data_IF_973724743150
#
_entry.id   IF_973724743150
#
_cell.length_a   1.000
_cell.length_b   1.000
_cell.length_c   1.000
_cell.angle_alpha   90.00
_cell.angle_beta   90.00
_cell.angle_gamma   90.00
#
_symmetry.space_group_name_H-M   'P 1'
#
loop_
_entity.id
_entity.type
_entity.pdbx_description
1 polymer ?
#
# COMPACT_ATOMS: atom_id res chain seq x y z
N UNK A 1 -22.78 0.32 -16.54
CA UNK A 1 -21.95 -0.60 -15.53
C UNK A 1 -20.23 0.39 -16.79
N UNK A 2 -19.61 1.11 -15.47
CA UNK A 2 -18.11 1.70 -15.94
C UNK A 2 -17.20 0.07 -15.93
N UNK A 3 -16.56 -0.10 -16.78
CA UNK A 3 -15.53 -1.00 -17.31
C UNK A 3 -14.69 -1.30 -16.11
N UNK A 4 -14.52 -2.10 -15.23
CA UNK A 4 -13.20 -2.53 -14.34
C UNK A 4 -12.33 -1.84 -14.98
N UNK A 5 -11.53 -0.65 -14.14
CA UNK A 5 -10.18 -0.94 -14.59
C UNK A 5 -8.98 -1.90 -14.47
N UNK A 6 -8.42 -2.61 -15.48
CA UNK A 6 -7.15 -2.84 -14.51
C UNK A 6 -5.79 -2.18 -14.15
N UNK A 7 -5.24 -2.86 -12.94
CA UNK A 7 -4.03 -2.00 -12.53
C UNK A 7 -3.24 -3.04 -11.93
N UNK A 8 -1.91 -2.70 -11.66
CA UNK A 8 -0.87 -3.92 -11.00
C UNK A 8 -0.69 -3.63 -9.55
N UNK A 9 -0.92 -4.60 -8.56
CA UNK A 9 -0.43 -3.68 -7.40
C UNK A 9 0.56 -3.90 -7.06
N UNK A 10 1.95 -3.01 -6.52
CA UNK A 10 3.00 -3.20 -5.91
C UNK A 10 2.78 -3.07 -4.56
N UNK A 11 3.57 -3.93 -3.68
CA UNK A 11 3.89 -4.23 -2.45
C UNK A 11 4.78 -4.80 -1.75
N UNK A 12 5.38 -3.84 -1.02
CA UNK A 12 6.66 -3.68 -0.51
C UNK A 12 6.22 -4.36 0.97
N UNK A 13 7.56 -5.68 1.14
CA UNK A 13 7.10 -6.16 2.60
C UNK A 13 8.40 -6.94 2.82
N UNK A 14 9.99 -6.19 2.22
CA UNK A 14 10.83 -6.36 2.58
C UNK A 14 11.68 -5.62 3.99
N UNK A 15 11.44 -5.06 4.52
CA UNK A 15 10.99 -4.49 6.09
C UNK A 15 10.73 -5.33 6.57
N UNK A 16 12.10 -5.50 7.98
CA UNK A 16 12.52 -6.22 9.08
C UNK A 16 11.48 -6.14 10.41
N UNK A 17 10.87 -5.12 10.08
CA UNK A 17 9.77 -5.22 10.75
C UNK A 17 10.19 -4.67 12.51
N UNK A 18 11.28 -4.24 13.14
CA UNK A 18 11.87 -4.16 14.02
C UNK A 18 11.51 -3.56 15.32
N UNK A 19 10.30 -3.10 15.20
CA UNK A 19 9.21 -2.29 15.93
C UNK A 19 8.08 -3.38 16.30
N UNK A 20 7.93 -4.28 15.92
CA UNK A 20 7.04 -5.78 16.11
C UNK A 20 7.07 -6.08 17.62
N UNK A 21 8.72 -6.40 17.31
CA UNK A 21 9.68 -7.24 18.71
C UNK A 21 9.16 -8.47 18.12
N UNK A 22 9.98 -9.71 18.13
CA UNK A 22 9.61 -10.98 17.95
C UNK A 22 10.18 -11.95 17.21
N UNK A 23 11.20 -11.95 16.63
CA UNK A 23 12.06 -13.05 15.46
C UNK A 23 11.49 -13.07 14.67
N UNK A 24 9.92 -12.91 13.78
CA UNK A 24 9.22 -12.76 12.64
C UNK A 24 9.09 -11.57 12.16
N UNK A 25 9.05 -11.08 11.24
CA UNK A 25 8.82 -9.68 10.76
C UNK A 25 7.41 -9.34 10.83
N UNK A 26 6.63 -8.61 10.99
CA UNK A 26 4.89 -8.39 11.08
C UNK A 26 4.43 -9.10 10.00
N UNK A 27 4.74 -8.89 8.76
CA UNK A 27 4.47 -9.22 7.30
C UNK A 27 3.99 -10.80 7.27
N UNK A 28 5.01 -11.74 8.24
CA UNK A 28 4.84 -12.91 8.27
C UNK A 28 4.06 -13.56 9.46
N UNK A 29 3.30 -12.54 10.23
CA UNK A 29 2.95 -13.32 11.30
C UNK A 29 1.76 -13.87 10.63
N UNK A 30 0.82 -14.74 11.33
CA UNK A 30 -0.48 -15.38 10.95
C UNK A 30 -1.73 -14.60 11.83
N UNK A 31 -2.21 -14.75 11.13
CA UNK A 31 -4.01 -13.89 11.61
C UNK A 31 -4.58 -14.54 10.97
N UNK A 32 -5.55 -15.01 11.51
CA UNK A 32 -7.17 -16.43 10.92
C UNK A 32 -6.62 -16.93 9.97
N UNK A 33 -5.71 -17.86 10.23
CA UNK A 33 -5.29 -18.84 9.72
C UNK A 33 -4.12 -18.49 8.14
N UNK A 34 -4.12 -17.18 8.50
CA UNK A 34 -2.78 -16.57 7.17
C UNK A 34 -2.03 -15.59 7.44
N UNK A 35 -0.86 -15.59 7.01
CA UNK A 35 -0.30 -14.66 7.23
C UNK A 35 -0.37 -13.03 6.49
N UNK A 36 -0.21 -11.82 7.40
CA UNK A 36 -0.43 -10.94 6.98
C UNK A 36 -0.43 -10.33 5.73
N UNK A 37 0.56 -10.68 5.25
CA UNK A 37 1.06 -10.63 3.92
C UNK A 37 0.33 -11.23 2.67
N UNK A 38 -0.13 -12.44 2.97
CA UNK A 38 -1.30 -13.28 1.98
C UNK A 38 -2.31 -12.71 1.75
N UNK A 39 -2.53 -12.31 3.34
CA UNK A 39 -4.31 -11.79 3.08
C UNK A 39 -4.44 -10.24 2.53
N UNK A 40 -3.55 -9.08 2.55
CA UNK A 40 -2.94 -7.94 1.53
C UNK A 40 -3.00 -8.61 0.45
N UNK A 41 -2.71 -9.55 -0.17
CA UNK A 41 -1.87 -10.08 -1.40
C UNK A 41 -3.76 -10.66 -2.11
N UNK A 42 -4.65 -11.62 -1.02
CA UNK A 42 -5.69 -11.71 -1.18
C UNK A 42 -6.81 -10.41 -1.87
N UNK A 43 -6.68 -9.76 -1.01
CA UNK A 43 -7.53 -8.68 -1.00
C UNK A 43 -7.76 -7.80 -2.66
N UNK A 44 -6.24 -7.78 -2.61
CA UNK A 44 -5.86 -7.30 -4.13
C UNK A 44 -5.91 -7.41 -5.36
N UNK A 45 -6.00 -9.06 -5.48
CA UNK A 45 -6.55 -10.04 -6.46
C UNK A 45 -8.29 -10.09 -6.43
N UNK A 46 -8.72 -10.01 -5.28
CA UNK A 46 -10.16 -10.03 -5.05
C UNK A 46 -10.62 -8.81 -5.59
N UNK A 47 -9.77 -7.43 -5.43
CA UNK A 47 -10.08 -6.02 -5.67
C UNK A 47 -10.04 -6.02 -7.53
N UNK A 48 -9.14 -7.21 -8.12
CA UNK A 48 -8.76 -7.14 -9.45
C UNK A 48 -7.50 -6.80 -9.93
N UNK A 49 -6.80 -7.05 -9.44
CA UNK A 49 -5.28 -6.97 -9.42
C UNK A 49 -4.68 -7.74 -10.93
N UNK A 50 -4.48 -7.04 -11.96
CA UNK A 50 -4.04 -7.88 -13.07
C UNK A 50 -3.08 -8.83 -12.42
N UNK A 51 -1.99 -7.95 -12.37
CA UNK A 51 -0.72 -9.08 -11.10
C UNK A 51 -0.46 -8.30 -9.92
N UNK A 52 -0.49 -8.98 -9.15
CA UNK A 52 0.51 -8.60 -7.68
C UNK A 52 2.28 -8.75 -7.88
N UNK A 53 3.15 -7.99 -7.18
CA UNK A 53 4.59 -7.73 -7.53
C UNK A 53 4.99 -7.35 -6.05
N UNK A 54 5.37 -8.41 -5.22
CA UNK A 54 5.50 -8.52 -4.12
C UNK A 54 7.23 -8.63 -3.55
N UNK A 55 8.06 -6.93 -3.35
CA UNK A 55 9.14 -6.88 -2.83
C UNK A 55 9.34 -7.69 -1.33
N UNK A 56 10.07 -8.88 -1.51
CA UNK A 56 10.63 -9.47 -0.18
C UNK A 56 11.78 -9.50 0.07
N UNK A 57 12.66 -9.23 1.58
CA UNK A 57 14.02 -9.70 1.59
C UNK A 57 14.59 -11.10 1.17
N UNK A 58 15.62 -11.17 0.71
CA UNK A 58 16.53 -12.22 -0.07
C UNK A 58 16.11 -13.37 0.49
N UNK A 59 16.31 -13.89 1.70
CA UNK A 59 16.15 -14.92 2.54
C UNK A 59 14.34 -15.55 2.07
N UNK A 60 13.84 -14.30 1.84
CA UNK A 60 11.88 -14.91 1.86
C UNK A 60 11.55 -15.13 0.95
N UNK A 61 12.37 -14.77 -0.47
CA UNK A 61 12.25 -14.64 -1.67
C UNK A 61 11.62 -15.98 -2.04
N UNK A 62 12.26 -17.60 -1.59
CA UNK A 62 11.35 -18.92 -2.28
C UNK A 62 10.05 -19.23 -1.53
N UNK A 63 10.54 -18.65 -0.11
CA UNK A 63 8.92 -18.55 0.56
C UNK A 63 7.75 -17.76 -0.13
N UNK A 64 8.14 -16.82 -0.29
CA UNK A 64 6.99 -15.77 -1.31
C UNK A 64 6.56 -16.74 -2.34
N UNK A 65 7.44 -16.70 -3.49
CA UNK A 65 7.30 -17.46 -4.74
C UNK A 65 6.38 -18.90 -4.44
N UNK A 66 7.04 -19.60 -3.85
CA UNK A 66 5.80 -20.82 -3.53
C UNK A 66 4.41 -20.28 -2.58
N UNK A 67 4.27 -19.76 -1.68
CA UNK A 67 3.67 -19.23 -0.83
C UNK A 67 2.10 -18.10 -1.28
N UNK A 68 2.80 -17.40 -2.17
CA UNK A 68 2.28 -16.57 -2.59
C UNK A 68 1.83 -16.73 -3.79
N UNK A 69 2.78 -17.09 -4.57
CA UNK A 69 2.35 -18.07 -6.11
C UNK A 69 1.21 -18.75 -6.28
N UNK A 70 1.11 -19.44 -4.96
CA UNK A 70 -0.17 -20.25 -4.75
C UNK A 70 -1.50 -19.32 -4.88
N UNK A 71 -1.76 -18.33 -4.94
CA UNK A 71 -3.10 -17.10 -4.52
C UNK A 71 -3.17 -16.72 -5.96
N UNK A 72 -2.29 -16.64 -7.05
CA UNK A 72 -2.83 -16.42 -7.79
C UNK A 72 -1.63 -15.82 -9.05
N UNK A 73 -1.92 -14.27 -10.14
CA UNK A 73 -0.84 -14.09 -10.57
C UNK A 73 -0.08 -12.61 -9.84
N UNK A 74 1.23 -13.81 -8.84
CA UNK A 74 1.47 -13.06 -7.88
C UNK A 74 3.71 -13.16 -8.54
N UNK A 75 4.18 -12.42 -8.13
CA UNK A 75 5.71 -12.56 -8.88
C UNK A 75 6.43 -11.71 -7.59
N UNK A 76 7.28 -12.17 -6.65
CA UNK A 76 8.08 -11.84 -5.80
C UNK A 76 9.57 -11.23 -6.38
N UNK A 77 9.94 -10.25 -6.01
CA UNK A 77 11.21 -9.47 -6.49
C UNK A 77 12.17 -9.46 -4.97
N UNK A 78 13.24 -9.17 -5.15
CA UNK A 78 14.20 -8.93 -3.92
C UNK A 78 14.07 -7.02 -3.25
N UNK A 79 13.30 -7.01 -2.54
CA UNK A 79 13.49 -5.66 -2.33
C UNK A 79 14.73 -4.61 -2.04
N UNK A 80 14.62 -3.08 -1.60
CA UNK A 80 15.53 -2.78 -1.74
C UNK A 80 15.95 -2.18 0.34
N UNK A 81 16.46 -1.66 0.37
CA UNK A 81 16.81 -0.87 1.94
C UNK A 81 16.09 -0.07 2.79
N UNK A 82 15.25 0.46 1.86
CA UNK A 82 14.09 1.64 2.09
C UNK A 82 12.80 1.01 1.49
N UNK A 83 11.64 1.59 1.88
CA UNK A 83 10.46 0.86 1.38
C UNK A 83 10.30 1.87 -0.08
N UNK A 84 10.28 2.91 0.03
CA UNK A 84 10.78 3.54 -1.73
C UNK A 84 11.67 2.75 -2.87
N UNK A 85 12.89 2.14 -1.97
CA UNK A 85 13.75 1.53 -3.21
C UNK A 85 13.15 0.03 -3.10
N UNK A 86 11.77 -0.55 -2.75
CA UNK A 86 11.50 -1.87 -2.39
C UNK A 86 10.18 -1.73 -3.93
N UNK A 87 9.35 -0.54 -3.58
CA UNK A 87 8.14 -0.17 -4.23
C UNK A 87 8.71 0.36 -6.00
N UNK A 88 10.24 0.76 -6.37
CA UNK A 88 10.68 0.88 -7.22
C UNK A 88 11.29 -0.26 -7.73
N UNK A 89 11.67 -1.11 -6.47
CA UNK A 89 11.96 -2.90 -7.26
C UNK A 89 11.04 -3.53 -8.17
N UNK A 90 9.67 -3.29 -7.59
CA UNK A 90 8.57 -3.42 -7.57
C UNK A 90 8.16 -2.86 -9.32
N UNK A 91 7.78 -1.58 -9.03
CA UNK A 91 7.33 -0.63 -10.64
C UNK A 91 8.44 -1.28 -11.72
N UNK A 92 9.88 -1.63 -11.93
CA UNK A 92 10.75 -2.34 -12.81
C UNK A 92 10.40 -3.55 -12.73
N UNK A 93 9.96 -3.98 -12.33
CA UNK A 93 9.54 -6.11 -12.45
C UNK A 93 8.06 -6.04 -12.66
N UNK A 94 7.46 -4.31 -13.44
CA UNK A 94 5.75 -4.83 -13.24
C UNK A 94 5.37 -3.97 -14.87
N UNK A 95 6.96 -4.13 -15.91
CA UNK A 95 6.95 -4.39 -17.34
C UNK A 95 6.76 -5.31 -18.22
N UNK A 96 6.15 -6.61 -17.72
CA UNK A 96 6.14 -7.31 -19.01
C UNK A 96 5.11 -8.50 -17.72
N UNK A 97 4.67 -9.33 -18.71
CA UNK A 97 3.79 -10.39 -18.70
C UNK A 97 2.66 -10.31 -17.89
N UNK A 98 2.13 -10.54 -16.93
CA UNK A 98 0.30 -10.34 -16.50
C UNK A 98 0.45 -8.53 -16.23
N UNK A 99 1.43 -7.72 -16.19
CA UNK A 99 1.53 -6.38 -15.92
C UNK A 99 1.05 -5.60 -17.66
N UNK A 100 1.73 -6.28 -18.68
CA UNK A 100 1.73 -5.61 -19.80
C UNK A 100 0.46 -4.84 -20.06
N UNK A 101 0.65 -3.81 -20.47
CA UNK A 101 -0.38 -2.70 -21.18
C UNK A 101 -1.39 -2.54 -20.09
N UNK A 102 -0.77 -2.55 -19.01
CA UNK A 102 -1.66 -1.61 -17.31
C UNK A 102 -1.47 -0.44 -17.15
N UNK A 103 -2.43 0.15 -17.34
CA UNK A 103 -2.12 1.92 -17.40
C UNK A 103 -1.58 2.08 -15.63
N UNK A 104 -2.70 1.56 -14.60
CA UNK A 104 -2.86 2.18 -13.44
C UNK A 104 -1.93 0.77 -12.53
N UNK A 105 -0.92 1.99 -11.45
CA UNK A 105 -0.22 1.08 -10.23
C UNK A 105 -0.50 1.60 -9.11
N UNK A 106 -0.72 0.18 -8.59
CA UNK A 106 -1.25 0.49 -6.83
C UNK A 106 -0.33 0.21 -6.40
N UNK A 107 0.26 0.44 -5.30
CA UNK A 107 1.37 0.80 -4.14
C UNK A 107 0.26 0.39 -2.77
N UNK A 108 0.51 -0.87 -1.62
CA UNK A 108 -0.06 -1.16 -0.81
C UNK A 108 0.77 -2.04 0.14
N UNK A 109 0.80 -1.49 1.33
CA UNK A 109 1.26 -1.53 2.47
C UNK A 109 1.01 -2.96 2.38
N UNK A 110 1.98 -3.76 2.83
CA UNK A 110 2.24 -5.54 3.06
C UNK A 110 1.67 -5.96 4.36
N UNK A 111 0.90 -5.02 5.00
CA UNK A 111 0.84 -4.78 6.83
C UNK A 111 -0.46 -3.99 6.69
N UNK A 112 -1.46 -3.99 6.05
CA UNK A 112 -2.83 -3.92 6.05
C UNK A 112 -3.71 -4.81 5.06
N UNK A 113 -3.76 -5.53 6.28
CA UNK A 113 -5.13 -6.79 5.59
C UNK A 113 -6.17 -6.78 5.41
N UNK A 114 -6.73 -6.04 5.99
CA UNK A 114 -7.91 -5.54 5.82
C UNK A 114 -8.62 -4.75 5.23
N UNK A 115 -8.08 -4.17 4.23
CA UNK A 115 -8.32 -3.09 3.23
C UNK A 115 -9.22 -4.17 2.66
N UNK A 116 -10.68 -3.09 2.51
CA UNK A 116 -12.21 -2.93 1.84
C UNK A 116 -11.67 -3.50 0.13
N UNK A 117 -12.23 -4.37 -0.35
CA UNK A 117 -12.23 -4.51 -2.00
C UNK A 117 -12.69 -3.78 -2.60
N UNK A 118 -14.18 -2.88 -1.99
CA UNK A 118 -14.34 -1.61 -2.67
C UNK A 118 -14.24 -0.69 -2.66
N UNK A 119 -13.29 0.17 -1.87
CA UNK A 119 -12.02 1.04 -1.50
C UNK A 119 -11.09 0.97 -2.61
N UNK A 120 -10.68 -0.42 -2.57
CA UNK A 120 -9.33 -0.41 -3.53
C UNK A 120 -9.56 0.08 -4.55
N UNK A 121 -11.40 -0.58 -5.19
CA UNK A 121 -12.07 -0.26 -6.66
C UNK A 121 -12.40 0.82 -6.61
N UNK A 122 -12.83 2.07 -5.76
CA UNK A 122 -13.08 3.36 -6.08
C UNK A 122 -11.54 3.79 -5.83
N UNK A 123 -10.52 3.59 -5.08
CA UNK A 123 -9.39 4.24 -5.22
C UNK A 123 -8.85 4.12 -7.07
N UNK A 124 -8.79 2.91 -7.16
CA UNK A 124 -8.42 2.92 -8.68
C UNK A 124 -9.29 3.64 -9.56
N UNK A 125 -10.69 3.78 -9.68
CA UNK A 125 -11.17 4.50 -10.50
C UNK A 125 -10.99 5.95 -10.11
N UNK A 126 -10.84 6.41 -9.07
CA UNK A 126 -10.29 7.98 -8.77
C UNK A 126 -8.91 8.27 -9.52
N UNK A 127 -8.05 7.50 -9.70
CA UNK A 127 -7.04 7.46 -9.57
C UNK A 127 -7.11 7.52 -11.36
N UNK A 128 -7.29 6.22 -12.21
CA UNK A 128 -8.13 6.35 -13.21
C UNK A 128 -8.57 8.16 -14.27
N UNK A 129 -9.42 8.64 -13.18
CA UNK A 129 -10.08 10.06 -13.46
C UNK A 129 -8.98 11.31 -13.27
N UNK A 130 -8.08 11.23 -12.24
CA UNK A 130 -7.41 12.12 -12.13
C UNK A 130 -6.00 12.18 -12.03
N UNK A 131 -5.41 11.14 -12.31
CA UNK A 131 -4.06 10.78 -12.59
C UNK A 131 -3.16 10.11 -11.46
N UNK A 132 -3.99 10.28 -9.90
CA UNK A 132 -3.68 9.56 -8.69
C UNK A 132 -4.84 9.48 -7.61
N UNK A 133 -4.63 8.90 -6.57
CA UNK A 133 -5.86 8.54 -5.56
C UNK A 133 -5.06 7.94 -4.50
N UNK A 134 -5.27 8.55 -3.13
CA UNK A 134 -4.86 8.09 -2.24
C UNK A 134 -6.46 7.73 -0.93
N UNK A 135 -6.09 6.44 -0.69
CA UNK A 135 -7.21 6.05 0.08
C UNK A 135 -6.51 6.47 1.93
N UNK A 136 -8.15 6.65 2.23
CA UNK A 136 -7.20 7.64 3.96
C UNK A 136 -8.33 7.82 4.46
N UNK A 137 -8.56 8.74 5.61
CA UNK A 137 -9.39 8.81 6.55
C UNK A 137 -9.56 11.02 6.74
N UNK A 138 -10.64 11.16 7.02
CA UNK A 138 -10.66 12.52 7.53
C UNK A 138 -9.95 12.53 9.09
N UNK A 139 -9.21 13.21 9.28
CA UNK A 139 -8.43 13.51 10.76
C UNK A 139 -10.24 13.86 11.78
N UNK A 140 -9.93 12.80 12.67
CA UNK A 140 -11.22 12.50 13.84
C UNK A 140 -11.08 13.24 14.75
N UNK A 141 -9.59 13.22 15.28
CA UNK A 141 -9.74 13.86 16.45
C UNK A 141 -8.88 15.18 16.50
N UNK A 142 -8.56 15.93 17.43
CA UNK A 142 -8.15 17.25 17.51
C UNK A 142 -6.25 17.10 17.62
N UNK A 143 -5.64 17.44 16.05
CA UNK A 143 -4.48 17.33 16.01
C UNK A 143 -3.83 19.08 16.58
N UNK A 144 -2.74 18.50 17.01
CA UNK A 144 -1.80 19.78 17.36
C UNK A 144 -0.34 19.10 16.78
N UNK A 145 0.16 21.05 16.86
CA UNK A 145 1.60 21.22 16.45
C UNK A 145 2.41 21.26 17.54
N UNK A 146 3.34 20.09 17.77
CA UNK A 146 4.40 19.79 18.47
C UNK A 146 6.01 20.60 18.48
N UNK A 147 6.37 20.85 19.25
CA UNK A 147 8.03 21.31 18.82
C UNK A 147 8.61 21.08 20.16
N UNK A 148 9.44 20.38 20.44
CA UNK A 148 10.61 20.12 21.26
C UNK A 148 9.40 19.75 22.85
N UNK A 149 8.50 18.82 22.50
CA UNK A 149 7.35 18.51 23.39
C UNK A 149 6.44 19.25 24.07
N UNK A 150 6.61 20.33 23.53
CA UNK A 150 5.32 21.88 23.58
C UNK A 150 4.30 21.81 22.56
N UNK A 151 3.06 21.75 22.95
CA UNK A 151 1.99 22.18 22.18
C UNK A 151 2.55 23.88 21.99
N UNK A 152 2.30 23.85 20.65
CA UNK A 152 2.57 25.13 19.76
C UNK A 152 0.96 25.68 19.54
N UNK A 153 0.01 25.20 18.58
CA UNK A 153 -1.49 25.15 18.62
C UNK A 153 -2.11 24.12 18.66
N UNK A 154 -3.60 24.47 17.56
CA UNK A 154 -4.46 23.46 17.24
C UNK A 154 -4.26 23.85 15.92
N UNK A 155 -4.27 22.35 15.08
CA UNK A 155 -4.41 22.45 13.59
C UNK A 155 -5.59 21.87 13.22
N UNK A 156 -5.99 22.98 12.31
CA UNK A 156 -7.54 23.05 11.78
C UNK A 156 -7.43 21.47 10.72
N UNK A 157 -8.33 20.54 11.17
CA UNK A 157 -7.94 19.39 11.06
C UNK A 157 -8.97 19.04 9.94
N UNK A 158 -10.15 19.80 9.77
CA UNK A 158 -11.02 19.55 8.42
C UNK A 158 -9.89 19.83 7.17
N UNK A 159 -8.66 20.19 6.99
CA UNK A 159 -7.88 20.30 5.81
C UNK A 159 -6.95 19.20 6.44
N UNK A 160 -7.26 18.29 7.04
CA UNK A 160 -5.88 17.02 7.46
C UNK A 160 -6.68 15.55 7.01
N UNK A 161 -5.95 14.94 6.09
CA UNK A 161 -6.86 13.56 5.85
C UNK A 161 -5.09 12.58 6.38
N UNK A 162 -5.44 12.25 6.96
CA UNK A 162 -4.76 10.42 7.06
C UNK A 162 -4.72 9.39 6.32
N UNK A 163 -3.27 9.77 5.32
CA UNK A 163 -3.19 8.89 4.38
C UNK A 163 -3.12 7.38 4.63
N UNK A 164 -3.52 6.62 4.29
CA UNK A 164 -3.32 5.50 4.14
C UNK A 164 -2.62 4.35 2.73
N UNK A 165 -3.17 3.23 2.25
CA UNK A 165 -2.71 2.77 1.40
C UNK A 165 -3.76 1.68 0.94
N UNK A 166 -4.18 1.54 -0.11
CA UNK A 166 -3.83 1.77 -1.47
C UNK A 166 -3.22 3.26 -1.55
N UNK A 167 -2.87 3.60 -2.38
CA UNK A 167 -2.27 4.71 -3.18
C UNK A 167 -1.97 4.18 -4.57
N UNK A 168 -3.35 5.22 -5.54
CA UNK A 168 -3.06 4.44 -6.79
C UNK A 168 -2.48 5.72 -8.01
N UNK A 169 -1.73 5.27 -8.74
CA UNK A 169 -1.27 6.23 -10.10
C UNK A 169 -1.02 5.77 -11.68
N UNK A 170 -1.56 6.81 -12.09
CA UNK A 170 -1.15 6.48 -13.76
C UNK A 170 0.57 5.73 -13.92
N UNK A 171 0.61 4.66 -14.85
CA UNK A 171 1.94 4.46 -14.80
C UNK A 171 3.05 5.73 -14.88
N UNK A 172 2.51 6.46 -15.81
CA UNK A 172 3.14 7.98 -16.73
C UNK A 172 3.47 8.37 -15.39
N UNK A 173 2.53 8.63 -14.24
CA UNK A 173 2.89 10.02 -13.52
C UNK A 173 3.62 9.39 -12.64
N UNK A 174 3.48 8.10 -11.61
CA UNK A 174 4.19 7.27 -11.59
C UNK A 174 6.03 7.37 -11.46
N UNK A 175 6.19 6.77 -12.61
CA UNK A 175 7.68 6.72 -13.10
C UNK A 175 7.98 8.47 -13.27
N UNK A 176 7.31 9.50 -13.62
CA UNK A 176 7.93 10.72 -13.62
C UNK A 176 8.25 10.94 -12.15
N UNK A 177 7.78 10.69 -11.06
CA UNK A 177 7.67 10.75 -9.78
C UNK A 177 8.96 10.38 -8.95
N UNK A 178 9.18 9.31 -9.48
CA UNK A 178 10.10 7.96 -9.15
C UNK A 178 11.44 8.43 -10.01
N UNK A 179 11.23 9.31 -11.09
CA UNK A 179 12.33 9.54 -11.63
C UNK A 179 13.13 10.93 -10.75
N UNK A 180 11.79 11.67 -10.78
CA UNK A 180 12.49 13.07 -10.18
C UNK A 180 13.05 12.73 -9.12
N UNK A 181 12.15 11.86 -8.09
CA UNK A 181 12.68 11.98 -6.54
C UNK A 181 14.21 11.36 -6.46
N UNK A 182 14.68 10.68 -7.56
CA UNK A 182 15.89 10.49 -7.79
C UNK A 182 16.56 11.13 -8.07
N UNK A 183 16.91 11.67 -9.37
CA UNK A 183 17.63 12.92 -9.38
C UNK A 183 17.58 13.48 -7.93
N UNK A 184 16.71 13.81 -7.44
CA UNK A 184 16.73 14.97 -6.16
C UNK A 184 17.46 14.48 -5.17
N UNK A 185 17.73 13.05 -5.09
CA UNK A 185 18.15 12.13 -4.03
C UNK A 185 16.78 12.60 -3.00
N UNK A 186 15.69 12.36 -3.05
CA UNK A 186 14.34 12.67 -2.22
C UNK A 186 13.69 11.34 -1.91
N UNK A 187 13.91 11.15 -0.23
CA UNK A 187 12.79 9.85 0.12
C UNK A 187 11.83 10.38 1.05
N UNK A 188 10.36 9.73 -0.04
CA UNK A 188 9.49 10.45 0.67
C UNK A 188 8.59 9.61 1.79
N UNK A 189 7.53 9.81 2.34
CA UNK A 189 7.28 8.79 3.29
C UNK A 189 6.13 7.75 2.44
N UNK A 190 5.48 8.31 1.80
CA UNK A 190 4.63 7.82 0.46
C UNK A 190 5.02 7.87 -0.64
N UNK A 191 4.06 7.15 -1.47
CA UNK A 191 3.92 7.69 -3.16
C UNK A 191 3.16 8.82 -3.69
N UNK A 192 2.82 9.37 -2.68
CA UNK A 192 1.88 10.69 -2.89
C UNK A 192 2.77 11.32 -2.92
N UNK A 193 3.61 11.82 -1.75
CA UNK A 193 5.04 12.82 -1.44
C UNK A 193 5.53 12.88 -2.74
N UNK A 194 5.69 11.87 -3.33
CA UNK A 194 6.77 11.53 -4.32
C UNK A 194 6.07 12.27 -5.70
N UNK A 195 4.44 12.16 -5.89
CA UNK A 195 3.79 12.78 -6.71
C UNK A 195 3.58 14.12 -6.39
N UNK A 196 3.09 14.85 -5.42
CA UNK A 196 3.28 15.67 -4.82
C UNK A 196 4.42 17.17 -5.47
N UNK A 197 5.57 16.31 -5.79
CA UNK A 197 6.46 17.02 -6.51
C UNK A 197 6.61 17.61 -7.73
N UNK A 198 5.56 16.76 -8.58
CA UNK A 198 5.29 17.21 -9.86
C UNK A 198 4.28 18.12 -9.96
N UNK A 199 4.49 18.92 -11.03
CA UNK A 199 3.79 20.00 -11.20
C UNK A 199 2.37 19.66 -12.11
N UNK A 200 1.10 20.22 -12.07
CA UNK A 200 -0.19 20.51 -12.41
C UNK A 200 -0.50 18.08 -12.87
N UNK A 201 -0.16 17.68 -11.56
CA UNK A 201 -1.18 16.54 -11.24
C UNK A 201 -1.97 16.59 -9.74
N UNK A 202 -3.03 16.32 -9.68
CA UNK A 202 -4.14 16.00 -9.25
C UNK A 202 -4.26 14.83 -8.52
N UNK A 203 -3.80 14.87 -6.76
CA UNK A 203 -4.22 13.20 -6.15
C UNK A 203 -5.50 13.79 -5.61
N UNK A 204 -6.30 12.45 -5.90
CA UNK A 204 -7.26 12.53 -4.97
C UNK A 204 -7.66 11.90 -3.86
N UNK A 205 -7.77 12.23 -3.22
CA UNK A 205 -8.74 11.47 -1.34
C UNK A 205 -9.55 11.12 -1.60
N UNK A 206 -9.66 9.60 -1.55
CA UNK A 206 -10.58 8.72 -1.10
C UNK A 206 -11.02 8.63 0.34
N UNK A 207 -11.89 8.91 0.86
CA UNK A 207 -12.52 8.40 2.34
C UNK A 207 -12.42 6.83 2.47
N UNK A 208 -11.90 6.06 3.11
CA UNK A 208 -12.11 4.35 3.52
C UNK A 208 -13.41 4.11 4.46
N UNK A 209 -14.38 2.85 3.29
CA UNK A 209 -15.87 2.89 4.07
C UNK A 209 -15.07 2.19 5.35
N UNK A 210 -14.32 1.18 5.66
CA UNK A 210 -14.53 0.51 6.52
C UNK A 210 -12.68 0.80 7.46
N UNK A 211 -12.38 0.46 8.45
CA UNK A 211 -10.95 0.50 9.19
C UNK A 211 -10.04 -0.70 8.83
N UNK A 212 -8.75 0.13 8.04
CA UNK A 212 -8.02 -0.18 7.36
C UNK A 212 -6.36 -0.21 7.83
N UNK A 213 -6.35 -0.79 9.13
CA UNK A 213 -4.67 -0.65 10.42
C UNK A 213 -3.72 -1.16 9.72
N UNK A 214 -3.03 -1.10 10.18
CA UNK A 214 -1.74 -0.87 9.60
C UNK A 214 -1.13 -2.04 10.89
N UNK A 215 -1.13 -3.13 10.89
CA UNK A 215 -0.29 -3.74 11.99
C UNK A 215 1.25 -3.24 11.78
N UNK A 216 1.46 -2.57 13.22
CA UNK A 216 2.81 -2.08 13.28
C UNK A 216 3.68 -1.90 14.95
N UNK A 217 2.17 -2.89 15.73
CA UNK A 217 2.64 -3.25 17.03
C UNK A 217 1.78 -4.79 17.59
N UNK A 218 2.61 -5.73 18.75
CA UNK A 218 1.84 -6.63 18.67
C UNK A 218 0.01 -6.54 19.08
N UNK A 219 -0.23 -4.97 19.51
CA UNK A 219 -1.88 -4.85 20.31
C UNK A 219 -2.57 -4.72 19.24
N UNK A 220 -2.04 -4.21 17.69
CA UNK A 220 -3.07 -4.35 16.54
C UNK A 220 -3.56 -6.06 16.11
N UNK A 221 -3.22 -7.15 16.52
CA UNK A 221 -3.21 -8.57 16.40
C UNK A 221 -4.49 -8.41 16.60
N UNK A 222 -5.04 -8.01 17.95
CA UNK A 222 -6.61 -8.31 18.19
C UNK A 222 -8.02 -7.99 17.68
N UNK A 223 -7.54 -6.95 17.20
CA UNK A 223 -8.44 -5.93 16.33
C UNK A 223 -8.16 -6.55 14.32
N UNK A 224 -6.76 -7.08 13.65
CA UNK A 224 -7.23 -7.37 12.52
C UNK A 224 -8.26 -8.99 12.94
N UNK A 225 -7.13 -9.49 13.82
CA UNK A 225 -8.30 -10.74 13.54
C UNK A 225 -9.79 -10.55 13.83
N UNK A 226 -10.03 -9.81 14.72
CA UNK A 226 -11.79 -9.27 14.30
C UNK A 226 -12.12 -8.95 13.13
N UNK A 227 -11.21 -8.19 12.16
CA UNK A 227 -11.76 -7.90 11.19
C UNK A 227 -12.10 -8.52 9.89
N UNK A 228 -10.73 -9.97 10.08
CA UNK A 228 -10.68 -11.10 9.08
C UNK A 228 -11.35 -11.91 9.10
N UNK A 229 -11.50 -12.42 10.36
CA UNK A 229 -12.70 -13.45 10.82
C UNK A 229 -14.41 -13.41 10.12
N UNK A 230 -14.50 -11.76 10.44
CA UNK A 230 -15.70 -11.02 10.07
C UNK A 230 -15.88 -11.05 8.35
N UNK A 231 -14.94 -11.41 7.66
CA UNK A 231 -14.73 -11.58 6.28
C UNK A 231 -14.58 -13.14 5.52
N UNK A 232 -14.30 -13.81 6.30
CA UNK A 232 -14.60 -14.94 6.08
C UNK A 232 -15.54 -16.17 6.06
N UNK A 233 -16.51 -15.31 7.05
CA UNK A 233 -18.02 -15.62 7.26
C UNK A 233 -19.58 -15.15 6.12
N UNK A 234 -18.77 -14.12 5.42
CA UNK A 234 -19.33 -13.81 4.12
C UNK A 234 -19.12 -14.23 2.59
#
# INVERSE_FOLDING_TARGET
>A
MTAAHRFVALVPAAGKGERFGGGVPKQFVEVAGRSVLAWSVMRLLEAGAAAVIVALSRDRLAWGKTALGALGPVACVVGGRTRQESVAACFAASEGGAAEGVDLLLVHDGARPAVDVEDVRETVQRAAAWGGAVLGRPAADTMKRVEEGRILGTVERDELFRAETPQVFTREVFARALAKARAEGFVGTDESALVERLDGVAVAAVAARHPNPKLTEPGDLSLLEALLSKSLSK
#
